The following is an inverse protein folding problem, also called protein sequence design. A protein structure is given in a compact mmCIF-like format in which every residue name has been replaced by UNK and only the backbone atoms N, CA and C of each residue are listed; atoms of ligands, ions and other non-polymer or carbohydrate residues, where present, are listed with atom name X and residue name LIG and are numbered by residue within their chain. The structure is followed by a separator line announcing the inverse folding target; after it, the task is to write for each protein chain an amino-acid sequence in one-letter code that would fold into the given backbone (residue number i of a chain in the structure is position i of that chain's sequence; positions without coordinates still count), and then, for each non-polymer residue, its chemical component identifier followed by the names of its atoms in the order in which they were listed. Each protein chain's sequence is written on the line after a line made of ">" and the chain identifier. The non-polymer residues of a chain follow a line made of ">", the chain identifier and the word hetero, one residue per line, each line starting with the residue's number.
data_IF_037617763549
#
_entry.id   IF_037617763549
#
_cell.length_a   1.000
_cell.length_b   1.000
_cell.length_c   1.000
_cell.angle_alpha   90.00
_cell.angle_beta   90.00
_cell.angle_gamma   90.00
#
_symmetry.space_group_name_H-M   'P 1'
#
loop_
_entity.id
_entity.type
_entity.pdbx_description
1 polymer ?
#
# COMPACT_ATOMS: atom_id res chain seq x y z
N UNK A 1 -9.72 1.36 -2.51
CA UNK A 1 -8.35 0.35 -1.83
C UNK A 1 -8.88 -0.32 -2.98
N UNK A 2 -7.80 -1.61 -3.40
CA UNK A 2 -7.51 -2.91 -4.53
C UNK A 2 -6.90 -3.76 -3.50
N UNK A 3 -7.93 -5.00 -2.88
CA UNK A 3 -7.30 -5.92 -2.19
C UNK A 3 -6.96 -7.43 -2.92
N UNK A 4 -6.78 -8.15 -2.53
CA UNK A 4 -6.78 -9.95 -3.27
C UNK A 4 -7.49 -10.51 -1.77
N UNK A 5 -8.66 -10.42 -1.70
CA UNK A 5 -9.17 -11.72 -0.38
C UNK A 5 -9.08 -12.95 -0.44
N UNK A 6 -8.65 -13.77 0.78
CA UNK A 6 -8.82 -14.91 0.42
C UNK A 6 -9.70 -15.53 -0.43
N UNK A 7 -11.09 -15.05 0.11
CA UNK A 7 -12.32 -15.30 -0.32
C UNK A 7 -13.03 -14.22 -1.06
N UNK A 8 -14.22 -14.98 -2.36
CA UNK A 8 -14.87 -13.70 -2.41
C UNK A 8 -15.91 -13.82 -1.40
N UNK A 9 -16.50 -12.15 -1.27
CA UNK A 9 -17.74 -11.45 -0.72
C UNK A 9 -18.32 -11.01 -1.73
N UNK A 10 -19.57 -11.25 -1.60
CA UNK A 10 -20.45 -10.25 -2.29
C UNK A 10 -20.79 -9.01 -2.06
N UNK A 11 -21.35 -8.88 -0.36
CA UNK A 11 -21.06 -7.94 0.43
C UNK A 11 -20.17 -7.08 1.54
N UNK A 12 -18.95 -7.69 1.12
CA UNK A 12 -18.04 -7.16 2.33
C UNK A 12 -17.95 -6.62 3.48
N UNK A 13 -18.13 -6.43 4.36
CA UNK A 13 -17.74 -4.94 5.34
C UNK A 13 -16.46 -5.43 5.82
N UNK A 14 -16.54 -3.57 6.44
CA UNK A 14 -14.30 -3.16 7.09
C UNK A 14 -14.94 -2.94 8.14
N UNK A 15 -13.77 -3.44 8.67
CA UNK A 15 -13.73 -2.91 10.96
C UNK A 15 -12.68 -2.29 10.53
N UNK A 16 -12.43 -0.87 10.46
CA UNK A 16 -11.17 -0.02 11.04
C UNK A 16 -10.86 -0.27 12.26
N UNK A 17 -10.11 -0.12 12.79
CA UNK A 17 -9.74 0.03 14.29
C UNK A 17 -8.21 1.06 14.33
N UNK A 18 -8.60 2.07 15.19
CA UNK A 18 -7.48 2.96 15.32
C UNK A 18 -6.65 2.64 16.48
N UNK A 19 -5.32 2.56 16.35
CA UNK A 19 -4.24 2.17 16.82
C UNK A 19 -3.80 2.71 17.72
N UNK A 20 -3.76 3.96 17.90
CA UNK A 20 -3.63 4.89 18.85
C UNK A 20 -4.67 5.05 20.22
N UNK A 21 -5.99 5.21 19.76
CA UNK A 21 -7.16 5.28 20.78
C UNK A 21 -7.74 3.62 21.06
N UNK A 22 -7.06 2.70 20.56
CA UNK A 22 -7.44 1.22 20.82
C UNK A 22 -8.90 1.00 20.46
N UNK A 23 -9.78 1.85 19.43
CA UNK A 23 -10.96 2.14 19.20
C UNK A 23 -11.84 1.51 17.49
N UNK A 24 -12.47 0.43 17.46
CA UNK A 24 -12.92 -0.35 16.25
C UNK A 24 -13.94 0.16 15.68
N UNK A 25 -14.09 0.75 14.67
CA UNK A 25 -15.40 1.17 13.69
C UNK A 25 -16.11 0.37 12.81
N UNK A 26 -16.94 0.24 12.20
CA UNK A 26 -17.56 -0.31 11.01
C UNK A 26 -17.57 0.41 10.38
N UNK A 27 -17.13 0.36 8.88
CA UNK A 27 -16.82 1.10 7.52
C UNK A 27 -17.57 0.58 6.67
N UNK A 28 -18.67 0.94 6.19
CA UNK A 28 -19.77 0.78 4.98
C UNK A 28 -19.22 0.90 3.45
N UNK A 29 -18.68 -0.13 2.67
CA UNK A 29 -17.87 0.02 1.56
C UNK A 29 -18.70 -0.81 0.71
N UNK A 30 -18.53 -0.04 -0.26
CA UNK A 30 -18.89 -0.84 -1.71
C UNK A 30 -17.98 -1.75 -2.58
N UNK A 31 -18.19 -2.83 -3.34
CA UNK A 31 -17.32 -3.55 -3.84
C UNK A 31 -17.51 -3.82 -5.28
N UNK A 32 -16.29 -3.36 -6.17
CA UNK A 32 -16.16 -4.06 -7.21
C UNK A 32 -15.33 -4.81 -7.49
N UNK A 33 -14.88 -5.32 -8.64
CA UNK A 33 -14.35 -5.90 -9.61
C UNK A 33 -13.45 -5.28 -10.48
N UNK A 34 -12.04 -5.27 -10.29
CA UNK A 34 -11.08 -4.43 -11.28
C UNK A 34 -10.17 -5.33 -11.85
N UNK A 35 -10.47 -6.09 -12.82
CA UNK A 35 -9.26 -7.04 -13.18
C UNK A 35 -9.49 -8.24 -12.10
N UNK A 36 -8.22 -8.82 -11.72
CA UNK A 36 -7.97 -9.78 -10.57
C UNK A 36 -8.02 -9.41 -8.95
N UNK A 37 -8.11 -7.84 -9.25
CA UNK A 37 -8.41 -7.51 -7.80
C UNK A 37 -9.90 -6.72 -7.55
N UNK A 38 -10.39 -7.28 -6.15
CA UNK A 38 -11.34 -6.76 -5.44
C UNK A 38 -11.37 -4.81 -4.83
N UNK A 39 -12.31 -4.58 -5.63
CA UNK A 39 -12.15 -2.48 -5.27
C UNK A 39 -12.61 -2.79 -4.51
N UNK A 40 -12.22 -2.11 -2.86
CA UNK A 40 -13.49 -1.65 -2.05
C UNK A 40 -13.50 0.31 -2.16
N UNK A 41 -14.56 0.68 -2.04
CA UNK A 41 -14.56 2.34 -2.04
C UNK A 41 -15.76 2.42 -0.76
N UNK A 42 -14.79 3.45 0.02
CA UNK A 42 -15.59 3.65 1.03
C UNK A 42 -14.96 5.43 1.82
N UNK A 43 -15.74 6.11 2.38
CA UNK A 43 -15.20 7.18 3.22
C UNK A 43 -14.44 6.72 4.35
N UNK A 44 -13.77 7.47 4.32
CA UNK A 44 -12.70 6.97 6.01
C UNK A 44 -12.20 8.38 6.74
N UNK A 45 -12.78 9.03 8.14
CA UNK A 45 -12.06 9.80 8.65
C UNK A 45 -10.88 9.89 9.33
N UNK A 46 -9.57 9.70 8.53
CA UNK A 46 -8.59 9.39 9.18
C UNK A 46 -7.95 10.86 9.92
N UNK A 47 -6.77 10.28 10.93
CA UNK A 47 -6.08 11.78 11.75
C UNK A 47 -4.97 11.49 10.82
N UNK A 48 -4.17 12.44 10.53
CA UNK A 48 -2.66 11.80 10.37
C UNK A 48 -1.64 11.99 11.33
N UNK A 49 -0.38 11.05 10.92
CA UNK A 49 0.39 10.65 11.93
C UNK A 49 -0.37 9.02 13.05
N UNK A 50 -1.82 9.00 12.58
CA UNK A 50 -1.91 7.50 12.88
C UNK A 50 -2.30 6.06 12.30
N UNK A 51 -1.25 5.50 13.20
CA UNK A 51 -1.69 4.30 12.28
C UNK A 51 -3.12 3.29 12.58
N UNK A 52 -3.27 2.66 11.57
CA UNK A 52 -4.98 2.07 11.54
C UNK A 52 -4.43 0.66 11.32
N UNK A 53 -5.24 -0.43 11.92
CA UNK A 53 -5.52 -1.49 11.15
C UNK A 53 -7.25 -2.34 10.40
N UNK A 54 -7.00 -2.59 9.76
CA UNK A 54 -8.32 -3.07 9.09
C UNK A 54 -8.20 -4.47 8.68
N UNK A 55 -9.74 -4.96 9.10
CA UNK A 55 -10.32 -5.92 8.54
C UNK A 55 -11.67 -6.02 7.58
N UNK A 56 -11.38 -7.02 6.22
CA UNK A 56 -12.63 -7.02 5.52
C UNK A 56 -13.16 -8.74 5.93
N UNK A 57 -14.85 -8.31 6.40
CA UNK A 57 -15.31 -9.49 6.75
C UNK A 57 -15.94 -9.87 5.76
N UNK A 58 -16.72 -11.24 5.27
CA UNK A 58 -17.96 -11.84 4.51
C UNK A 58 -18.25 -12.03 5.86
N UNK A 59 -19.76 -11.68 6.38
CA UNK A 59 -20.20 -12.13 7.83
C UNK A 59 -19.44 -11.82 9.12
N UNK A 60 -19.14 -12.67 9.74
CA UNK A 60 -18.27 -13.28 10.41
C UNK A 60 -16.55 -13.79 10.41
N UNK A 61 -16.64 -14.15 8.93
CA UNK A 61 -15.40 -14.70 8.47
C UNK A 61 -14.12 -13.05 7.92
N UNK A 62 -12.90 -13.61 8.29
CA UNK A 62 -11.97 -12.44 8.04
C UNK A 62 -11.52 -12.92 6.98
N UNK A 63 -11.93 -12.08 5.92
CA UNK A 63 -10.98 -12.46 4.32
C UNK A 63 -9.84 -11.77 3.76
N UNK A 64 -9.87 -10.28 4.45
CA UNK A 64 -8.55 -9.78 4.61
C UNK A 64 -8.07 -9.18 5.58
N UNK A 65 -6.83 -8.37 5.75
CA UNK A 65 -6.41 -7.69 6.95
C UNK A 65 -5.12 -6.85 6.86
N UNK A 66 -5.44 -5.24 6.50
CA UNK A 66 -4.05 -4.94 5.93
C UNK A 66 -4.15 -3.45 7.46
N UNK A 67 -2.89 -2.85 7.05
CA UNK A 67 -2.46 -1.44 7.78
C UNK A 67 -2.48 -0.42 7.24
N UNK A 68 -2.51 0.65 7.27
CA UNK A 68 -2.89 1.88 6.96
C UNK A 68 -2.24 2.90 7.91
N UNK A 69 -1.10 3.66 7.03
CA UNK A 69 -0.78 5.09 8.00
C UNK A 69 -1.01 6.21 7.18
N UNK A 70 -1.55 7.36 7.92
CA UNK A 70 -1.97 8.03 7.41
C UNK A 70 -1.47 9.47 7.27
N UNK A 71 -0.66 10.11 6.57
CA UNK A 71 0.04 10.65 6.16
C UNK A 71 -0.08 11.91 5.29
N UNK A 72 0.41 13.07 5.44
CA UNK A 72 -0.10 14.24 3.92
C UNK A 72 1.21 14.61 3.65
N UNK A 73 2.33 13.89 3.58
CA UNK A 73 3.71 13.73 3.14
C UNK A 73 3.63 13.89 1.41
N UNK A 74 3.07 15.04 1.08
CA UNK A 74 3.26 15.14 -0.42
C UNK A 74 4.41 14.80 -1.40
N UNK A 75 5.93 14.77 -0.63
CA UNK A 75 6.73 14.09 -1.70
C UNK A 75 7.47 13.13 -0.85
N UNK A 76 6.96 12.00 -1.34
CA UNK A 76 7.85 10.64 -0.74
C UNK A 76 9.06 10.29 -1.16
N UNK A 77 10.02 10.53 -0.32
CA UNK A 77 11.88 9.75 -0.75
C UNK A 77 11.79 8.55 -1.47
N UNK A 78 12.12 8.72 -2.51
CA UNK A 78 11.94 7.27 -3.06
C UNK A 78 13.29 6.98 -2.99
N UNK A 79 13.87 6.03 -1.96
CA UNK A 79 15.06 5.38 -1.67
C UNK A 79 15.38 4.29 -2.98
N UNK A 80 16.13 5.05 -4.08
CA UNK A 80 16.97 4.05 -4.81
C UNK A 80 17.97 3.44 -4.52
N UNK A 81 18.49 2.18 -4.41
CA UNK A 81 19.94 1.73 -4.02
C UNK A 81 20.48 1.71 -4.51
N UNK A 82 21.03 2.21 -5.57
CA UNK A 82 21.73 2.60 -6.59
C UNK A 82 22.05 4.08 -7.31
N UNK A 83 21.25 5.40 -5.82
CA UNK A 83 21.56 6.46 -6.79
C UNK A 83 23.39 6.57 -6.49
N UNK A 84 23.27 7.21 -7.59
CA UNK A 84 24.56 7.73 -8.38
C UNK A 84 25.89 6.30 -8.31
N UNK A 85 25.74 5.16 -8.81
CA UNK A 85 26.55 3.77 -8.79
C UNK A 85 26.87 3.72 -10.34
N UNK A 86 26.77 4.42 -10.98
CA UNK A 86 27.27 4.41 -12.52
C UNK A 86 27.87 5.76 -12.81
N UNK A 87 29.21 6.06 -12.26
CA UNK A 87 30.27 6.45 -12.87
C UNK A 87 31.18 5.83 -13.76
N UNK A 88 30.42 6.04 -15.25
CA UNK A 88 31.27 5.32 -15.84
C UNK A 88 32.59 6.07 -16.44
N UNK A 89 33.35 5.65 -16.02
CA UNK A 89 34.67 6.26 -16.56
C UNK A 89 35.18 6.09 -18.18
N UNK A 90 34.77 7.04 -18.86
CA UNK A 90 35.38 7.15 -19.71
C UNK A 90 36.17 7.69 -20.52
N UNK A 91 37.48 7.65 -19.75
CA UNK A 91 38.68 8.40 -20.00
C UNK A 91 39.79 6.41 -20.57
N UNK A 92 38.72 6.22 -21.48
CA UNK A 92 40.08 5.28 -22.42
C UNK A 92 40.70 5.75 -23.62
N UNK A 93 42.13 6.16 -22.78
CA UNK A 93 42.79 6.17 -24.08
C UNK A 93 43.21 5.25 -25.09
N UNK A 94 42.53 4.68 -26.10
CA UNK A 94 42.61 3.51 -27.19
C UNK A 94 44.05 3.48 -27.77
N UNK A 95 45.18 4.11 -26.82
CA UNK A 95 46.41 4.16 -27.83
C UNK A 95 47.35 2.60 -28.15
N UNK A 96 46.97 2.19 -29.07
CA UNK A 96 47.97 1.30 -29.28
C UNK A 96 49.55 0.87 -29.29
N UNK A 97 49.96 0.09 -28.46
CA UNK A 97 51.45 0.29 -28.14
C UNK A 97 52.41 -0.59 -29.57
N UNK A 98 52.95 -0.62 -30.51
CA UNK A 98 53.41 -1.25 -31.28
C UNK A 98 54.76 -1.83 -30.52
N UNK A 99 54.84 -3.32 -30.31
CA UNK A 99 56.08 -3.31 -29.36
C UNK A 99 57.29 -4.68 -30.71
#
# INVERSE_FOLDING_TARGET
>A
MRIVPRKASSSPTLELTDKSKRTTSTVSVTKTVEGEYTKLTGTFSLTEGVSYSFKVKDGLEVIYRGLIFCTDQTDLDKYFVNKDEYVSDDTYDNDYIFA
#
